data_IF_778848295263
#
_entry.id   IF_778848295263
#
_cell.length_a   1.000
_cell.length_b   1.000
_cell.length_c   1.000
_cell.angle_alpha   90.00
_cell.angle_beta   90.00
_cell.angle_gamma   90.00
#
_symmetry.space_group_name_H-M   'P 1'
#
loop_
_entity.id
_entity.type
_entity.pdbx_description
1 polymer ?
#
# COMPACT_ATOMS: atom_id res chain seq x y z
N UNK A 1 28.99 1.48 -8.75
CA UNK A 1 27.59 1.15 -9.25
C UNK A 1 27.28 0.04 -8.79
N UNK A 2 26.06 0.35 -8.15
CA UNK A 2 25.51 -0.81 -7.74
C UNK A 2 24.24 -1.21 -8.93
N UNK A 3 23.75 -2.27 -9.01
CA UNK A 3 22.04 -2.68 -9.86
C UNK A 3 21.42 -2.69 -8.97
N UNK A 4 20.28 -2.51 -9.54
CA UNK A 4 19.34 -2.49 -9.57
C UNK A 4 18.67 -4.14 -9.80
N UNK A 5 18.60 -4.99 -8.76
CA UNK A 5 18.27 -6.18 -9.02
C UNK A 5 16.84 -6.49 -8.97
N UNK A 6 16.27 -5.82 -8.24
CA UNK A 6 14.38 -5.69 -7.79
C UNK A 6 13.77 -4.29 -7.96
N UNK A 7 12.90 -4.47 -8.63
CA UNK A 7 11.71 -4.09 -8.29
C UNK A 7 10.43 -4.48 -7.38
N UNK A 8 10.01 -3.39 -6.41
CA UNK A 8 8.81 -4.53 -5.99
C UNK A 8 7.76 -3.41 -5.83
N UNK A 9 6.45 -3.56 -6.31
CA UNK A 9 5.43 -2.94 -6.24
C UNK A 9 4.35 -3.27 -5.33
N UNK A 10 4.66 -2.42 -3.96
CA UNK A 10 3.57 -2.65 -3.00
C UNK A 10 2.01 -2.20 -3.04
N UNK A 11 1.73 -2.21 -4.07
CA UNK A 11 0.51 -1.82 -4.68
C UNK A 11 0.31 -1.41 -6.22
N UNK A 12 -0.96 -1.65 -6.37
CA UNK A 12 -1.20 -1.55 -8.10
C UNK A 12 -1.87 -0.60 -8.52
N UNK A 13 -1.57 0.79 -7.99
CA UNK A 13 -1.50 1.76 -7.97
C UNK A 13 -1.09 2.58 -9.02
N UNK A 14 -1.39 3.52 -10.30
CA UNK A 14 -0.35 4.07 -10.97
C UNK A 14 1.16 4.86 -10.56
N UNK A 15 1.16 5.24 -9.67
CA UNK A 15 2.38 5.98 -8.96
C UNK A 15 3.14 4.87 -8.60
N UNK A 16 2.84 3.49 -8.28
CA UNK A 16 3.68 2.20 -7.37
C UNK A 16 4.30 1.84 -8.56
N UNK A 17 3.61 2.02 -9.91
CA UNK A 17 4.25 0.41 -10.90
C UNK A 17 4.39 1.22 -12.49
N UNK A 18 3.61 2.35 -13.00
CA UNK A 18 4.26 2.98 -13.86
C UNK A 18 5.53 3.18 -14.11
N UNK A 19 6.46 3.18 -13.27
CA UNK A 19 8.21 3.56 -13.61
C UNK A 19 8.34 2.04 -13.67
N UNK A 20 7.71 0.37 -13.74
CA UNK A 20 8.08 -0.56 -13.70
C UNK A 20 9.25 -0.86 -14.92
N UNK A 21 8.61 0.03 -16.22
CA UNK A 21 9.48 -0.50 -17.82
C UNK A 21 10.86 0.12 -17.46
N UNK A 22 11.47 1.18 -16.78
CA UNK A 22 12.54 2.38 -16.39
C UNK A 22 13.32 1.02 -15.81
N UNK A 23 12.19 0.12 -14.64
CA UNK A 23 13.65 -0.58 -14.30
C UNK A 23 13.43 -1.76 -14.57
N UNK A 24 12.89 -2.40 -15.81
CA UNK A 24 13.25 -3.52 -16.12
C UNK A 24 14.24 -3.20 -17.65
N UNK A 25 14.12 -2.59 -18.17
CA UNK A 25 15.52 -1.77 -18.54
C UNK A 25 16.83 -1.78 -18.31
N UNK A 26 16.80 -1.46 -16.91
CA UNK A 26 17.92 -1.70 -15.92
C UNK A 26 18.31 -3.33 -15.72
N UNK A 27 17.57 -4.03 -16.35
CA UNK A 27 17.66 -5.42 -15.89
C UNK A 27 17.11 -5.87 -14.00
N UNK A 28 16.54 -5.18 -13.56
CA UNK A 28 15.96 -5.54 -12.39
C UNK A 28 14.67 -6.46 -12.30
N UNK A 29 14.05 -7.26 -12.04
CA UNK A 29 13.39 -8.47 -11.63
C UNK A 29 12.20 -7.81 -10.86
N UNK A 30 10.92 -7.28 -11.67
CA UNK A 30 9.78 -6.84 -11.22
C UNK A 30 8.55 -8.21 -10.65
N UNK A 31 8.79 -7.25 -8.81
CA UNK A 31 7.92 -8.51 -7.89
C UNK A 31 6.67 -7.87 -7.57
N UNK A 32 5.93 -8.38 -7.48
CA UNK A 32 4.61 -7.73 -6.53
C UNK A 32 4.05 -9.38 -6.35
N UNK A 33 2.75 -9.41 -5.29
CA UNK A 33 1.57 -10.15 -4.91
C UNK A 33 0.95 -10.46 -5.80
N UNK A 34 0.27 -11.75 -6.04
CA UNK A 34 -1.00 -11.65 -7.03
C UNK A 34 -1.91 -10.67 -7.17
N UNK A 35 -2.69 -10.52 -6.03
CA UNK A 35 -3.42 -9.45 -6.02
C UNK A 35 -3.14 -8.20 -6.59
N UNK A 36 -1.80 -7.84 -6.47
CA UNK A 36 -1.25 -6.78 -6.62
C UNK A 36 -1.23 -6.63 -8.48
N UNK A 37 -0.66 -7.75 -9.23
CA UNK A 37 -0.53 -7.74 -10.41
C UNK A 37 -1.84 -7.92 -10.91
N UNK A 38 -2.90 -9.00 -10.42
CA UNK A 38 -4.38 -8.68 -10.74
C UNK A 38 -4.85 -7.40 -10.64
N UNK A 39 -4.53 -6.61 -9.46
CA UNK A 39 -5.08 -4.95 -9.54
C UNK A 39 -5.22 -4.65 -10.64
N UNK A 40 -3.54 -4.06 -11.15
CA UNK A 40 -2.57 -3.49 -12.03
C UNK A 40 -3.50 -4.23 -13.56
N UNK A 41 -3.50 -5.61 -13.92
CA UNK A 41 -4.25 -5.79 -14.70
C UNK A 41 -5.45 -5.59 -15.47
N UNK A 42 -6.28 -5.46 -14.32
CA UNK A 42 -7.66 -4.89 -13.91
C UNK A 42 -8.03 -3.01 -14.26
N UNK A 43 -6.93 -2.83 -13.82
CA UNK A 43 -7.45 -1.05 -13.73
C UNK A 43 -6.10 -0.30 -14.56
N UNK A 44 -5.19 -1.08 -14.87
CA UNK A 44 -3.66 -0.20 -15.84
C UNK A 44 -4.61 0.22 -17.43
N UNK A 45 -5.91 0.21 -17.55
CA UNK A 45 -5.74 1.14 -18.93
C UNK A 45 -6.62 2.40 -17.90
N UNK A 46 -7.69 2.00 -17.17
CA UNK A 46 -8.41 3.08 -17.07
C UNK A 46 -7.07 3.91 -16.32
N UNK A 47 -6.55 3.62 -15.65
CA UNK A 47 -5.08 4.46 -14.37
C UNK A 47 -4.25 5.25 -15.63
N UNK A 48 -4.46 4.66 -17.33
CA UNK A 48 -3.69 5.74 -17.83
C UNK A 48 -4.40 6.71 -18.59
N UNK A 49 -5.73 6.44 -18.88
CA UNK A 49 -6.30 7.25 -19.11
C UNK A 49 -6.76 8.56 -18.22
N UNK A 50 -6.91 8.20 -17.11
CA UNK A 50 -6.93 9.29 -15.71
C UNK A 50 -5.48 9.88 -15.89
N UNK A 51 -4.09 9.59 -15.70
CA UNK A 51 -2.84 10.07 -15.17
C UNK A 51 -2.65 10.97 -16.83
N UNK A 52 -2.57 9.99 -17.94
CA UNK A 52 -2.07 10.40 -18.94
C UNK A 52 -2.32 12.40 -19.35
N UNK A 53 -3.61 12.84 -19.08
CA UNK A 53 -3.82 13.77 -19.57
C UNK A 53 -3.24 15.05 -18.56
N UNK A 54 -2.97 14.90 -17.23
CA UNK A 54 -2.50 15.65 -15.69
C UNK A 54 -0.74 15.38 -16.33
N UNK A 55 -0.13 14.23 -16.54
CA UNK A 55 1.39 14.44 -17.16
C UNK A 55 1.48 15.17 -18.53
N UNK A 56 0.78 15.08 -19.43
CA UNK A 56 0.91 15.99 -20.84
C UNK A 56 2.27 14.93 -21.44
N UNK A 57 3.36 15.72 -21.77
CA UNK A 57 4.37 15.23 -22.65
C UNK A 57 5.37 14.30 -21.52
N UNK A 58 5.00 14.35 -20.05
CA UNK A 58 6.17 13.68 -19.26
C UNK A 58 5.25 12.24 -19.38
N UNK A 59 3.82 11.77 -19.51
CA UNK A 59 4.19 10.70 -20.13
C UNK A 59 4.54 9.98 -20.81
N UNK A 60 4.97 10.59 -22.26
CA UNK A 60 5.62 10.33 -23.48
C UNK A 60 6.87 8.48 -22.49
N UNK A 61 6.36 7.62 -23.93
CA UNK A 61 7.39 6.87 -23.42
C UNK A 61 6.74 6.04 -22.47
N UNK A 62 5.75 6.21 -21.41
CA UNK A 62 5.16 5.10 -20.52
C UNK A 62 4.70 3.84 -21.24
N UNK A 63 5.29 2.87 -20.50
CA UNK A 63 4.04 1.76 -20.87
C UNK A 63 4.22 0.65 -19.69
N UNK A 64 3.07 -0.06 -19.39
CA UNK A 64 2.60 -0.72 -19.10
C UNK A 64 3.35 -2.00 -18.83
N UNK A 65 4.74 -2.04 -17.85
CA UNK A 65 5.03 -3.30 -17.61
C UNK A 65 4.67 -3.85 -16.08
N UNK A 66 4.04 -5.55 -16.34
CA UNK A 66 3.48 -6.16 -15.21
C UNK A 66 4.51 -6.98 -14.61
N UNK A 67 4.42 -7.41 -13.37
CA UNK A 67 5.67 -7.99 -12.69
C UNK A 67 5.81 -9.32 -13.44
N UNK A 68 7.11 -9.55 -13.06
CA UNK A 68 7.53 -10.67 -13.88
C UNK A 68 7.37 -11.88 -12.80
N UNK A 69 7.66 -12.01 -12.01
CA UNK A 69 7.65 -12.80 -10.61
C UNK A 69 6.05 -12.36 -9.94
N UNK A 70 5.41 -13.06 -9.55
CA UNK A 70 4.31 -12.91 -8.35
C UNK A 70 4.37 -14.03 -7.30
N UNK A 71 3.87 -13.64 -5.74
CA UNK A 71 3.46 -14.53 -5.08
C UNK A 71 2.43 -14.45 -4.02
N UNK A 72 1.77 -15.50 -4.05
CA UNK A 72 0.38 -15.54 -2.78
C UNK A 72 0.15 -14.97 -1.35
N UNK A 73 1.19 -15.23 -0.48
CA UNK A 73 1.39 -14.47 0.41
C UNK A 73 2.20 -14.07 1.35
N UNK A 74 3.68 -15.06 0.79
CA UNK A 74 4.80 -14.56 1.44
C UNK A 74 5.97 -15.15 0.77
N UNK A 75 6.94 -14.06 0.47
CA UNK A 75 8.29 -14.36 -0.46
C UNK A 75 9.10 -13.97 0.11
N UNK A 76 10.47 -14.32 0.00
CA UNK A 76 12.13 -13.96 0.55
C UNK A 76 12.47 -13.99 -0.43
N UNK A 77 13.11 -12.91 -1.13
CA UNK A 77 14.04 -12.30 -2.19
C UNK A 77 15.22 -13.05 -2.11
N UNK A 78 15.79 -13.60 -2.59
CA UNK A 78 17.71 -14.34 -2.93
C UNK A 78 18.73 -13.17 -2.98
N UNK A 79 18.49 -12.38 -1.88
CA UNK A 79 19.75 -11.13 -1.75
C UNK A 79 20.82 -11.69 -0.70
N UNK A 80 22.49 -11.74 -1.24
CA UNK A 80 23.19 -12.18 -0.29
C UNK A 80 23.63 -11.05 0.78
N UNK A 81 23.40 -12.01 1.97
CA UNK A 81 23.67 -11.09 3.28
C UNK A 81 22.61 -10.27 4.13
N UNK A 82 21.28 -10.11 3.23
CA UNK A 82 19.72 -9.25 3.33
C UNK A 82 19.10 -10.35 3.51
N UNK A 83 18.02 -10.58 4.46
CA UNK A 83 16.90 -10.99 4.58
C UNK A 83 15.65 -10.15 4.45
N UNK A 84 14.99 -10.23 2.56
CA UNK A 84 13.68 -9.52 2.32
C UNK A 84 13.01 -9.73 2.21
N UNK A 85 11.79 -10.01 2.97
CA UNK A 85 10.61 -10.83 3.23
C UNK A 85 9.25 -10.07 2.60
N UNK A 86 8.51 -10.61 1.38
CA UNK A 86 7.58 -10.04 0.81
C UNK A 86 5.94 -10.29 1.74
N UNK A 87 5.46 -9.58 2.05
CA UNK A 87 4.15 -10.15 2.83
C UNK A 87 3.06 -9.35 2.76
N UNK A 88 2.05 -10.23 1.67
CA UNK A 88 0.64 -9.61 1.35
C UNK A 88 -0.12 -10.46 2.59
N UNK A 89 -1.07 -8.98 3.51
CA UNK A 89 -1.77 -9.11 4.58
C UNK A 89 -3.04 -8.82 3.80
N UNK A 90 -3.77 -9.58 2.79
CA UNK A 90 -4.77 -9.27 2.73
C UNK A 90 -5.14 -8.01 1.83
N UNK A 91 -4.10 -6.87 1.35
CA UNK A 91 -4.69 -5.12 1.35
C UNK A 91 -4.69 -4.79 2.02
N UNK A 92 -4.62 -3.54 2.71
CA UNK A 92 -5.16 -2.42 3.18
C UNK A 92 -5.63 -1.42 2.24
N UNK A 93 -5.08 -0.19 2.15
CA UNK A 93 -5.53 1.09 1.29
C UNK A 93 -6.48 0.56 -0.23
N UNK A 94 -5.51 -0.50 -0.76
CA UNK A 94 -5.93 -1.22 -2.08
C UNK A 94 -6.04 -2.86 -1.73
N UNK A 95 -6.87 -3.61 -2.58
CA UNK A 95 -6.86 -5.45 -2.40
C UNK A 95 -5.08 -5.54 -2.71
N UNK A 96 -4.39 -4.95 -3.29
CA UNK A 96 -3.26 -4.96 -3.98
C UNK A 96 -1.75 -5.17 -2.84
N UNK A 97 -2.36 -4.69 -1.67
CA UNK A 97 -0.78 -3.86 -0.93
C UNK A 97 -0.41 -5.16 -0.28
N UNK A 98 0.85 -4.58 -0.08
CA UNK A 98 1.73 -5.80 0.61
C UNK A 98 2.80 -5.02 1.20
N UNK A 99 3.85 -5.52 2.41
CA UNK A 99 4.65 -4.59 3.23
C UNK A 99 6.25 -5.61 2.77
N UNK A 100 7.60 -4.95 2.72
CA UNK A 100 8.65 -5.28 2.30
C UNK A 100 9.42 -5.11 3.78
N UNK A 101 9.26 -6.20 4.42
CA UNK A 101 10.36 -6.14 5.65
C UNK A 101 11.31 -7.01 5.81
N UNK A 102 12.56 -6.20 6.46
CA UNK A 102 13.98 -6.31 6.57
C UNK A 102 14.20 -7.16 7.93
N UNK A 103 14.25 -8.01 8.78
CA UNK A 103 14.39 -8.27 9.97
C UNK A 103 15.33 -8.03 10.22
N UNK A 104 16.62 -8.01 9.99
CA UNK A 104 17.70 -7.90 11.09
C UNK A 104 17.85 -6.31 11.05
N UNK A 105 16.98 -5.57 10.49
CA UNK A 105 17.28 -4.07 10.37
C UNK A 105 15.73 -3.48 11.28
N UNK A 106 15.31 -4.30 11.64
CA UNK A 106 13.42 -4.41 11.82
C UNK A 106 12.75 -2.43 11.55
N UNK A 107 12.98 -3.11 9.89
CA UNK A 107 12.46 -2.05 8.92
C UNK A 107 11.51 -2.56 8.59
N UNK A 108 10.38 -2.09 7.96
CA UNK A 108 9.40 -2.05 6.96
C UNK A 108 9.32 -1.03 6.46
N UNK A 109 8.80 -1.61 4.83
CA UNK A 109 8.18 -0.61 4.25
C UNK A 109 7.04 -0.73 3.88
N UNK A 110 6.35 0.08 4.36
CA UNK A 110 4.73 -0.71 4.83
C UNK A 110 3.88 -0.10 3.17
N UNK A 111 4.63 0.60 2.67
CA UNK A 111 3.46 1.16 1.25
C UNK A 111 2.33 1.75 1.78
N UNK A 112 1.23 2.11 0.91
CA UNK A 112 -0.47 2.45 1.42
C UNK A 112 -0.71 1.85 2.29
N UNK A 113 -0.28 0.65 3.22
CA UNK A 113 -0.54 0.33 4.61
C UNK A 113 -0.53 1.66 5.57
N UNK A 114 0.55 2.18 5.46
CA UNK A 114 1.19 3.38 6.35
C UNK A 114 1.05 4.53 6.10
N UNK A 115 -0.36 5.29 6.50
CA UNK A 115 0.07 7.00 6.20
C UNK A 115 0.37 8.13 7.36
N UNK A 116 1.68 8.81 7.06
CA UNK A 116 2.39 9.46 8.38
C UNK A 116 2.15 11.05 8.20
N UNK A 117 1.32 11.73 9.13
CA UNK A 117 1.12 13.00 9.02
C UNK A 117 0.28 13.12 7.23
N UNK A 118 -0.28 12.63 7.60
CA UNK A 118 -1.67 12.66 6.08
C UNK A 118 -3.01 11.87 6.65
N UNK A 119 -3.90 12.53 6.18
CA UNK A 119 -5.34 12.10 6.17
C UNK A 119 -5.38 11.06 4.91
N UNK A 120 -5.69 9.31 5.23
CA UNK A 120 -6.00 8.59 4.52
C UNK A 120 -6.85 8.43 3.23
N UNK A 121 -7.06 8.23 2.18
CA UNK A 121 -7.40 7.89 1.32
C UNK A 121 -8.34 6.44 1.25
N UNK A 122 -9.83 6.64 2.11
CA UNK A 122 -10.48 5.04 2.11
C UNK A 122 -11.37 4.88 0.90
N UNK A 123 -11.08 3.84 0.35
CA UNK A 123 -11.95 2.95 -0.55
C UNK A 123 -12.87 2.34 0.11
N UNK A 124 -13.82 2.16 -0.34
CA UNK A 124 -14.85 1.46 -0.65
C UNK A 124 -14.24 -0.40 -0.57
N UNK A 125 -15.16 -0.63 1.23
CA UNK A 125 -14.30 -1.92 1.73
C UNK A 125 -13.67 -1.86 2.45
N UNK A 126 -11.92 -1.42 2.42
CA UNK A 126 -10.67 -1.02 2.69
C UNK A 126 -11.02 -1.56 3.94
N UNK A 127 -11.37 -0.44 4.85
CA UNK A 127 -10.49 -0.10 6.32
C UNK A 127 -10.97 -1.68 6.83
N UNK A 128 -11.98 -2.34 6.57
CA UNK A 128 -11.69 -3.65 7.42
C UNK A 128 -10.33 -4.48 7.44
N UNK A 129 -10.13 -4.52 6.08
CA UNK A 129 -8.49 -5.47 5.69
C UNK A 129 -7.52 -4.52 6.41
N UNK A 130 -7.63 -3.17 6.10
CA UNK A 130 -6.66 -2.21 6.20
C UNK A 130 -6.05 -2.28 7.91
N UNK A 131 -7.19 -2.20 8.96
CA UNK A 131 -7.26 -2.71 10.39
C UNK A 131 -6.21 -3.61 10.64
N UNK A 132 -7.00 -4.74 9.65
CA UNK A 132 -6.13 -6.28 10.07
C UNK A 132 -4.24 -6.05 9.67
N UNK A 133 -4.64 -5.46 8.53
CA UNK A 133 -2.72 -5.26 7.93
C UNK A 133 -1.86 -4.30 9.18
N UNK A 134 -2.77 -3.50 9.71
CA UNK A 134 -1.72 -2.35 10.92
C UNK A 134 -2.22 -3.34 11.89
N UNK A 135 -2.59 -4.28 12.33
CA UNK A 135 -2.83 -4.98 13.79
C UNK A 135 -2.01 -6.18 13.52
N UNK A 136 -1.39 -6.56 12.41
CA UNK A 136 -0.35 -7.97 11.92
C UNK A 136 0.57 -6.83 12.02
N UNK A 137 0.82 -5.69 11.34
CA UNK A 137 2.18 -4.98 11.40
C UNK A 137 2.49 -4.53 13.47
N UNK A 138 1.71 -3.95 13.66
CA UNK A 138 1.84 -4.06 15.28
C UNK A 138 1.87 -5.34 16.24
N UNK A 139 1.22 -6.28 16.14
CA UNK A 139 1.23 -7.79 16.78
C UNK A 139 2.21 -8.59 16.38
N UNK A 140 3.11 -8.76 15.04
CA UNK A 140 3.13 -9.77 14.32
C UNK A 140 5.00 -9.62 14.54
N UNK A 141 4.93 -7.99 13.42
CA UNK A 141 6.17 -7.63 13.02
C UNK A 141 6.76 -7.10 13.78
N UNK A 142 6.32 -5.97 14.44
CA UNK A 142 6.69 -5.14 15.37
C UNK A 142 8.31 -4.42 15.25
N UNK A 143 7.89 -3.69 13.55
CA UNK A 143 8.76 -2.95 13.24
C UNK A 143 9.53 -1.41 14.16
N UNK A 144 11.01 -1.19 14.17
CA UNK A 144 11.36 -0.24 15.21
C UNK A 144 11.34 0.86 14.14
N UNK A 145 11.50 0.85 12.44
CA UNK A 145 11.35 1.79 11.87
C UNK A 145 10.43 1.12 11.14
N UNK A 146 9.49 2.50 10.45
CA UNK A 146 8.62 2.43 9.54
C UNK A 146 8.47 3.23 7.99
N UNK A 147 8.61 2.54 7.21
CA UNK A 147 8.64 3.97 5.97
C UNK A 147 7.19 3.32 5.15
N UNK A 148 6.47 4.80 5.48
CA UNK A 148 5.33 4.54 5.07
C UNK A 148 5.19 5.31 3.26
N UNK A 149 3.55 4.83 2.90
CA UNK A 149 3.72 5.10 1.52
C UNK A 149 3.60 6.25 1.37
N UNK A 150 3.13 7.31 2.27
CA UNK A 150 2.92 8.68 2.16
C UNK A 150 3.72 9.56 3.78
N UNK A 151 4.12 10.33 3.74
CA UNK A 151 4.38 11.26 4.88
C UNK A 151 6.40 10.87 5.06
N UNK A 152 6.50 11.14 6.11
CA UNK A 152 8.11 10.59 6.85
C UNK A 152 8.48 9.43 7.35
N UNK A 153 9.54 8.82 7.13
CA UNK A 153 9.66 7.94 7.80
C UNK A 153 9.31 8.20 9.58
N UNK A 154 9.10 6.84 9.91
CA UNK A 154 8.16 6.71 11.39
C UNK A 154 9.04 5.73 12.41
N UNK A 155 8.21 5.63 13.39
CA UNK A 155 8.05 4.62 14.17
C UNK A 155 6.47 3.90 14.54
N UNK A 156 6.28 2.79 14.98
CA UNK A 156 5.24 1.90 15.02
C UNK A 156 4.28 3.03 15.78
N UNK A 157 4.78 3.43 16.65
CA UNK A 157 3.68 4.37 17.62
C UNK A 157 2.79 5.66 16.73
N UNK A 158 3.86 6.36 16.10
CA UNK A 158 3.17 7.01 14.78
C UNK A 158 2.34 6.29 13.90
N UNK A 159 2.93 5.37 13.69
CA UNK A 159 2.31 4.69 12.38
C UNK A 159 0.99 4.40 12.63
N UNK A 160 0.50 3.96 14.05
CA UNK A 160 -0.81 3.57 15.00
C UNK A 160 -1.37 4.66 14.92
N UNK A 161 -1.15 5.94 15.62
CA UNK A 161 -1.77 6.99 15.70
C UNK A 161 -2.61 7.80 14.39
N UNK A 162 -1.67 8.07 13.44
CA UNK A 162 -1.85 8.50 12.50
C UNK A 162 -2.57 7.33 11.15
N UNK A 163 -2.23 6.13 11.12
CA UNK A 163 -3.38 5.30 10.68
C UNK A 163 -4.35 4.51 11.04
N UNK A 164 -3.87 3.38 12.28
CA UNK A 164 -4.60 2.67 13.16
C UNK A 164 -5.85 3.46 13.58
N UNK A 165 -4.96 4.19 14.84
CA UNK A 165 -6.64 5.04 15.66
C UNK A 165 -7.63 5.95 14.88
N UNK A 166 -6.82 6.65 13.64
CA UNK A 166 -8.12 6.72 12.69
C UNK A 166 -8.92 6.17 12.22
N UNK A 167 -8.46 4.75 11.73
CA UNK A 167 -9.33 3.82 10.94
C UNK A 167 -10.42 3.19 11.67
N UNK A 168 -9.90 2.62 12.90
CA UNK A 168 -10.81 2.31 14.27
C UNK A 168 -11.85 3.49 14.55
N UNK A 169 -11.48 5.16 15.25
CA UNK A 169 -12.10 6.28 15.20
C UNK A 169 -13.75 5.79 13.85
N UNK A 170 -12.80 6.41 12.81
CA UNK A 170 -14.09 6.42 11.82
C UNK A 170 -15.08 5.61 11.67
N UNK A 171 -14.09 4.09 11.66
CA UNK A 171 -15.24 3.26 12.10
C UNK A 171 -16.51 2.77 12.97
N UNK A 172 -15.56 3.23 13.74
CA UNK A 172 -16.60 3.10 15.15
C UNK A 172 -17.61 4.01 15.68
N UNK A 173 -17.57 5.47 14.95
CA UNK A 173 -18.38 6.50 15.04
C UNK A 173 -19.45 6.14 13.75
N UNK A 174 -19.15 5.86 12.65
CA UNK A 174 -19.78 5.87 11.35
C UNK A 174 -20.95 4.52 11.48
N UNK A 175 -20.34 3.47 12.43
CA UNK A 175 -21.21 2.19 13.03
C UNK A 175 -22.48 2.81 13.64
N UNK A 176 -21.68 3.58 15.26
CA UNK A 176 -22.49 3.89 15.83
C UNK A 176 -23.52 5.06 14.98
N UNK A 177 -22.91 5.57 14.58
CA UNK A 177 -24.52 7.06 13.34
C UNK A 177 -25.60 6.08 12.97
N UNK A 178 -24.86 4.52 12.55
CA UNK A 178 -25.75 3.73 11.74
C UNK A 178 -26.67 3.02 12.78
N UNK A 179 -26.07 2.54 13.61
CA UNK A 179 -27.09 1.96 14.94
C UNK A 179 -28.01 3.32 15.34
N UNK A 180 -27.98 4.34 15.79
CA UNK A 180 -28.49 5.54 16.51
C UNK A 180 -29.83 5.72 14.94
N UNK A 181 -29.55 5.38 13.88
CA UNK A 181 -30.45 5.60 12.65
C UNK A 181 -30.09 6.55 11.57
N UNK A 182 -28.61 6.77 11.12
CA UNK A 182 -28.52 7.23 10.37
C UNK A 182 -28.67 6.25 8.90
N UNK A 183 -29.65 7.00 8.22
CA UNK A 183 -30.17 5.78 6.94
C UNK A 183 -28.88 5.68 5.69
N UNK A 184 -28.43 6.78 5.59
CA UNK A 184 -27.64 7.09 4.26
C UNK A 184 -25.76 7.16 4.88
N UNK A 185 -24.97 6.45 3.92
CA UNK A 185 -23.50 6.99 4.18
C UNK A 185 -23.42 8.36 4.51
N UNK A 186 -23.88 9.30 3.46
CA UNK A 186 -23.17 10.99 3.87
C UNK A 186 -23.82 11.48 5.11
N UNK A 187 -24.83 10.97 5.36
CA UNK A 187 -25.38 11.98 6.90
C UNK A 187 -24.28 11.02 7.95
N UNK A 188 -23.91 9.24 8.05
CA UNK A 188 -23.72 8.82 8.59
C UNK A 188 -22.40 9.69 9.04
N UNK A 189 -21.47 10.30 8.14
CA UNK A 189 -20.40 10.77 7.86
C UNK A 189 -20.17 12.17 8.64
N UNK A 190 -21.27 12.64 8.96
CA UNK A 190 -21.35 14.33 9.29
C UNK A 190 -21.14 14.35 10.73
N UNK A 191 -20.39 15.20 11.06
CA UNK A 191 -20.18 15.33 12.60
C UNK A 191 -19.93 14.43 13.45
N UNK A 192 -19.13 13.32 13.11
CA UNK A 192 -18.27 12.32 13.82
C UNK A 192 -17.38 13.22 14.71
N UNK A 193 -16.99 14.17 15.09
CA UNK A 193 -16.58 14.75 16.34
C UNK A 193 -17.52 15.47 17.29
N UNK A 194 -19.01 15.56 17.04
CA UNK A 194 -19.25 15.68 18.66
C UNK A 194 -19.96 15.05 19.12
#
# INVERSE_FOLDING_TARGET
>A
DKKIIYAINTGGQDHRWFGNDYFRRQGAKIVAADSTAKDMRARGAEQVERIKPLLGDKFAGTQLVYPDTTFAQRMTLPVKGITIELIYTSGAHTTGDLLVWLPQSSVVFAGDTVFAERLLGILPDSAGHWIKSLEYLRDTLQPRVVVPGHGKVTDMQQALRDSYDYLVFLRSAVTKRFADGAFDPVEASQNLDQ
#
